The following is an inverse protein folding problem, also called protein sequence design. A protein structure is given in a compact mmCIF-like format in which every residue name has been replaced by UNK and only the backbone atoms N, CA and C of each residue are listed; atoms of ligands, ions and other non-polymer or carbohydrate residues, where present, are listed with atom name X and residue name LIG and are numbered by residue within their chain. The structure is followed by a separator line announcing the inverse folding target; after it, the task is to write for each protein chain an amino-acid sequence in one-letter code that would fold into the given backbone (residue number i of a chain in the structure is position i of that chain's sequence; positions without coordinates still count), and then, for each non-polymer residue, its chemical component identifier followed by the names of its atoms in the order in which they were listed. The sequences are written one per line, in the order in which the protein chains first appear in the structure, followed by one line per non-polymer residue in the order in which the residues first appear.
data_IF_517202757748
#
_entry.id   IF_517202757748
#
_cell.length_a   1.000
_cell.length_b   1.000
_cell.length_c   1.000
_cell.angle_alpha   90.00
_cell.angle_beta   90.00
_cell.angle_gamma   90.00
#
_symmetry.space_group_name_H-M   'P 1'
#
loop_
_entity.id
_entity.type
_entity.pdbx_description
1 polymer ?
#
# COMPACT_ATOMS: atom_id res chain seq x y z
N UNK A 1 -16.84 -22.40 -27.64
CA UNK A 1 -18.62 -22.30 -26.76
C UNK A 1 -17.77 -20.87 -26.19
N UNK A 2 -17.78 -19.75 -26.76
CA UNK A 2 -18.29 -18.55 -26.05
C UNK A 2 -19.07 -18.27 -24.94
N UNK A 3 -19.22 -18.26 -23.61
CA UNK A 3 -19.81 -17.76 -22.78
C UNK A 3 -20.14 -16.65 -23.27
N UNK A 4 -21.10 -16.30 -23.60
CA UNK A 4 -21.58 -14.38 -23.84
C UNK A 4 -21.65 -14.39 -22.42
N UNK A 5 -20.84 -13.25 -21.85
CA UNK A 5 -21.32 -13.30 -20.33
C UNK A 5 -21.85 -12.06 -20.72
N UNK A 6 -23.46 -12.31 -20.00
CA UNK A 6 -24.43 -11.26 -19.86
C UNK A 6 -24.05 -10.15 -19.96
N UNK A 7 -23.83 -9.23 -20.89
CA UNK A 7 -23.31 -7.49 -21.18
C UNK A 7 -24.62 -6.60 -20.52
N UNK A 8 -25.69 -7.09 -20.20
CA UNK A 8 -26.91 -6.60 -19.92
C UNK A 8 -27.45 -6.72 -18.62
N UNK A 9 -27.42 -5.81 -18.16
CA UNK A 9 -27.72 -5.51 -16.28
C UNK A 9 -27.12 -4.99 -15.75
N UNK A 10 -26.28 -3.46 -16.13
CA UNK A 10 -25.54 -2.32 -15.15
C UNK A 10 -25.41 -2.07 -14.00
N UNK A 11 -27.41 -2.32 -13.60
CA UNK A 11 -27.67 -2.58 -12.25
C UNK A 11 -26.58 -3.33 -11.03
N UNK A 12 -25.67 -3.48 -11.17
CA UNK A 12 -25.18 -4.27 -10.01
C UNK A 12 -25.84 -4.05 -8.60
N UNK A 13 -26.08 -4.74 -8.09
CA UNK A 13 -27.16 -4.86 -6.97
C UNK A 13 -27.00 -3.92 -5.84
N UNK A 14 -27.53 -2.57 -5.33
CA UNK A 14 -27.43 -1.74 -4.28
C UNK A 14 -26.29 -2.11 -3.53
N UNK A 15 -26.84 -3.01 -3.05
CA UNK A 15 -26.05 -3.74 -1.82
C UNK A 15 -24.77 -4.22 -2.00
N UNK A 16 -24.53 -4.88 -2.86
CA UNK A 16 -22.92 -5.26 -3.79
C UNK A 16 -21.72 -3.65 -3.61
N UNK A 17 -22.70 -2.51 -4.13
CA UNK A 17 -21.49 -1.40 -4.19
C UNK A 17 -21.25 -0.57 -3.06
N UNK A 18 -22.24 -0.93 -1.91
CA UNK A 18 -22.21 -0.29 -0.40
C UNK A 18 -21.53 -1.81 0.16
N UNK A 19 -21.30 -2.63 -0.06
CA UNK A 19 -20.21 -3.72 0.54
C UNK A 19 -19.06 -3.64 -0.21
N UNK A 20 -18.66 -3.02 -1.40
CA UNK A 20 -17.78 -2.75 -2.10
C UNK A 20 -16.70 -1.60 -1.16
N UNK A 21 -17.83 -0.48 -1.16
CA UNK A 21 -17.26 0.90 -0.45
C UNK A 21 -16.51 0.28 1.08
N UNK A 22 -17.81 -0.10 1.89
CA UNK A 22 -17.02 -0.94 3.08
C UNK A 22 -16.06 -1.83 3.09
N UNK A 23 -15.90 -2.45 2.40
CA UNK A 23 -14.68 -3.23 2.30
C UNK A 23 -13.66 -2.35 1.86
N UNK A 24 -13.55 -1.50 1.26
CA UNK A 24 -12.26 -0.45 0.53
C UNK A 24 -12.09 0.14 1.35
N UNK A 25 -12.85 1.25 1.81
CA UNK A 25 -13.25 1.81 3.08
C UNK A 25 -12.02 0.98 4.48
N UNK A 26 -12.73 -0.03 4.66
CA UNK A 26 -11.60 -0.75 6.08
C UNK A 26 -10.76 -0.75 6.08
N UNK A 27 -10.21 -1.56 4.18
CA UNK A 27 -8.38 -1.37 4.29
C UNK A 27 -7.53 -0.15 4.28
N UNK A 28 -8.17 0.73 4.81
CA UNK A 28 -7.34 2.14 4.94
C UNK A 28 -7.25 2.08 6.38
N UNK A 29 -7.81 1.44 7.22
CA UNK A 29 -7.95 1.53 8.64
C UNK A 29 -7.47 0.11 9.45
N UNK A 30 -5.81 0.43 9.23
CA UNK A 30 -5.22 -0.76 10.52
C UNK A 30 -5.67 -0.68 11.81
N UNK A 31 -6.02 0.82 12.18
CA UNK A 31 -6.78 1.05 13.93
C UNK A 31 -8.12 1.02 13.60
N UNK A 32 -8.98 1.17 14.60
CA UNK A 32 -9.07 0.26 15.67
C UNK A 32 -8.97 -1.38 15.25
N UNK A 33 -8.18 -2.26 15.75
CA UNK A 33 -8.37 -4.02 15.45
C UNK A 33 -10.08 -4.07 15.91
N UNK A 34 -10.48 -5.19 15.35
CA UNK A 34 -11.64 -5.82 16.67
C UNK A 34 -11.49 -6.17 17.76
N UNK A 35 -12.62 -5.82 18.80
CA UNK A 35 -12.61 -6.28 20.07
C UNK A 35 -13.05 -7.85 20.42
N UNK A 36 -12.10 -8.31 19.28
CA UNK A 36 -12.22 -10.00 19.31
C UNK A 36 -11.23 -10.66 20.07
N UNK A 37 -11.11 -11.02 21.87
CA UNK A 37 -10.12 -10.68 22.56
C UNK A 37 -9.44 -9.69 22.80
N UNK A 38 -8.41 -10.26 23.77
CA UNK A 38 -7.67 -9.40 24.09
C UNK A 38 -6.06 -9.03 23.20
N UNK A 39 -5.99 -9.95 22.46
CA UNK A 39 -4.52 -10.35 21.30
C UNK A 39 -4.69 -10.66 19.77
N UNK A 40 -5.83 -10.49 19.23
CA UNK A 40 -5.97 -10.62 17.70
C UNK A 40 -5.24 -10.07 17.03
N UNK A 41 -5.03 -8.61 17.45
CA UNK A 41 -4.93 -7.81 16.18
C UNK A 41 -5.59 -7.30 14.89
N UNK A 42 -6.57 -8.22 14.65
CA UNK A 42 -7.70 -8.81 13.74
C UNK A 42 -8.15 -7.11 12.91
N UNK A 43 -7.75 -7.04 11.89
CA UNK A 43 -8.70 -5.71 11.48
C UNK A 43 -9.99 -6.21 10.49
N UNK A 44 -11.06 -4.94 10.71
CA UNK A 44 -11.82 -5.54 10.02
C UNK A 44 -12.31 -5.74 8.47
N UNK A 45 -10.94 -5.10 7.72
CA UNK A 45 -10.87 -5.29 6.12
C UNK A 45 -10.49 -7.34 6.11
N UNK A 46 -9.52 -7.45 7.31
CA UNK A 46 -9.67 -8.67 7.41
C UNK A 46 -10.18 -9.75 7.48
N UNK A 47 -11.30 -9.32 8.36
CA UNK A 47 -12.26 -10.27 8.78
C UNK A 47 -13.75 -9.97 7.69
N UNK A 48 -13.29 -9.43 7.05
CA UNK A 48 -14.68 -9.36 5.87
C UNK A 48 -13.68 -10.23 4.56
N UNK A 49 -12.66 -10.16 4.71
CA UNK A 49 -11.59 -10.49 3.37
C UNK A 49 -12.25 -12.25 3.89
N UNK A 50 -12.22 -12.97 5.15
CA UNK A 50 -12.40 -13.83 5.38
C UNK A 50 -13.88 -14.30 4.99
N UNK A 51 -14.65 -13.34 5.36
CA UNK A 51 -15.76 -13.80 4.94
C UNK A 51 -16.09 -13.70 3.53
N UNK A 52 -15.65 -12.81 2.84
CA UNK A 52 -15.61 -13.56 1.47
C UNK A 52 -15.15 -15.01 1.15
N UNK A 53 -14.51 -15.44 1.66
CA UNK A 53 -13.73 -16.87 1.01
C UNK A 53 -15.03 -17.69 0.44
N UNK A 54 -16.10 -18.19 0.81
CA UNK A 54 -16.76 -18.91 0.31
C UNK A 54 -16.66 -19.16 -1.11
N UNK A 55 -17.33 -17.31 -1.42
CA UNK A 55 -17.86 -16.75 -2.90
C UNK A 55 -16.68 -16.68 -3.68
N UNK A 56 -15.56 -16.86 -2.75
CA UNK A 56 -14.13 -16.88 -3.77
C UNK A 56 -13.65 -18.22 -4.19
N UNK A 57 -14.33 -18.93 -3.36
CA UNK A 57 -14.41 -20.91 -3.63
C UNK A 57 -15.11 -21.21 -4.73
N UNK A 58 -16.24 -20.81 -4.84
CA UNK A 58 -17.33 -20.78 -5.57
C UNK A 58 -16.70 -19.99 -6.80
N UNK A 59 -15.50 -19.60 -7.21
CA UNK A 59 -15.57 -19.32 -8.75
C UNK A 59 -14.29 -19.59 -9.75
N UNK A 60 -13.94 -19.30 -10.23
CA UNK A 60 -12.73 -19.79 -11.24
C UNK A 60 -11.90 -18.55 -10.88
N UNK A 61 -10.84 -19.29 -10.49
CA UNK A 61 -9.37 -18.54 -10.04
C UNK A 61 -9.32 -17.18 -10.83
N UNK A 62 -9.04 -15.78 -10.84
CA UNK A 62 -8.26 -15.00 -11.03
C UNK A 62 -6.91 -14.77 -10.97
N UNK A 63 -6.65 -13.84 -11.30
CA UNK A 63 -5.02 -13.71 -11.64
C UNK A 63 -4.96 -12.96 -9.68
N UNK A 64 -5.89 -12.54 -8.82
CA UNK A 64 -5.60 -11.71 -7.50
C UNK A 64 -5.57 -13.56 -6.66
N UNK A 65 -6.28 -13.93 -6.56
CA UNK A 65 -5.95 -15.73 -6.12
C UNK A 65 -4.77 -16.45 -6.36
N UNK A 66 -4.80 -15.92 -7.70
CA UNK A 66 -3.28 -17.07 -8.24
C UNK A 66 -2.40 -16.17 -7.69
N UNK A 67 -1.51 -15.03 -7.34
CA UNK A 67 -1.26 -14.21 -6.55
C UNK A 67 -0.67 -14.75 -5.21
N UNK A 68 -2.18 -14.59 -4.77
CA UNK A 68 -2.35 -15.21 -3.27
C UNK A 68 -1.93 -16.57 -3.15
N UNK A 69 -1.81 -17.47 -3.78
CA UNK A 69 -1.70 -18.87 -3.83
C UNK A 69 -0.19 -18.91 -3.73
N UNK A 70 -0.24 -17.94 -5.21
CA UNK A 70 2.12 -18.13 -5.40
C UNK A 70 2.59 -17.52 -4.08
N UNK A 71 2.15 -16.49 -3.03
CA UNK A 71 2.60 -15.90 -2.35
C UNK A 71 2.28 -16.97 -0.85
N UNK A 72 1.37 -17.39 -0.55
CA UNK A 72 1.13 -18.60 0.33
C UNK A 72 2.00 -19.71 0.28
N UNK A 73 2.11 -19.73 -1.08
CA UNK A 73 2.69 -21.47 -1.07
C UNK A 73 4.26 -21.16 -0.60
N UNK A 74 5.34 -20.52 -0.18
CA UNK A 74 6.44 -20.18 0.11
C UNK A 74 6.26 -19.98 1.75
N UNK A 75 5.27 -19.14 2.27
CA UNK A 75 5.12 -18.90 3.82
C UNK A 75 5.10 -20.47 4.08
N UNK A 76 3.61 -21.11 4.12
CA UNK A 76 3.57 -22.99 3.80
C UNK A 76 4.92 -23.71 4.12
N UNK A 77 5.47 -23.69 3.01
CA UNK A 77 6.85 -24.54 2.56
C UNK A 77 7.58 -24.23 4.08
N UNK A 78 7.67 -22.26 4.16
CA UNK A 78 8.78 -22.34 5.43
C UNK A 78 8.40 -22.82 6.61
N UNK A 79 7.03 -22.81 7.11
CA UNK A 79 6.89 -22.50 8.06
C UNK A 79 6.53 -24.35 8.30
N UNK A 80 6.59 -24.89 7.78
CA UNK A 80 6.43 -26.40 7.63
C UNK A 80 7.76 -27.28 7.94
N UNK A 81 9.02 -26.72 6.68
CA UNK A 81 10.19 -27.15 7.27
C UNK A 81 10.82 -26.44 8.50
N UNK A 82 10.99 -24.99 8.71
CA UNK A 82 11.59 -24.51 10.10
C UNK A 82 11.17 -25.32 11.50
N UNK A 83 9.34 -25.59 11.23
CA UNK A 83 8.80 -26.61 12.68
C UNK A 83 9.73 -27.65 12.74
N UNK A 84 9.90 -28.03 11.76
CA UNK A 84 10.40 -29.67 11.74
C UNK A 84 11.55 -29.83 11.96
N UNK A 85 12.31 -29.45 11.23
CA UNK A 85 14.26 -29.30 10.89
C UNK A 85 14.62 -28.00 11.46
N UNK A 86 14.25 -26.62 11.95
CA UNK A 86 15.09 -25.67 11.84
C UNK A 86 15.07 -25.72 13.69
N UNK A 87 16.04 -25.20 13.56
CA UNK A 87 16.83 -24.47 15.11
C UNK A 87 16.59 -23.04 15.62
N UNK A 88 15.28 -22.89 16.26
CA UNK A 88 14.73 -21.61 15.94
C UNK A 88 14.91 -20.89 17.07
N UNK A 89 15.33 -19.69 16.89
CA UNK A 89 14.66 -18.52 18.28
C UNK A 89 14.05 -18.65 18.66
N UNK A 90 12.70 -18.66 18.22
CA UNK A 90 11.09 -18.61 18.79
C UNK A 90 10.11 -19.62 17.66
N UNK A 91 9.85 -21.02 18.78
CA UNK A 91 9.53 -21.65 17.26
C UNK A 91 7.92 -21.16 17.66
N UNK A 92 7.26 -20.31 18.72
CA UNK A 92 6.05 -20.14 18.99
C UNK A 92 5.42 -19.11 18.14
N UNK A 93 6.43 -18.05 17.35
CA UNK A 93 6.05 -17.14 16.75
C UNK A 93 5.80 -17.67 15.41
N UNK A 94 6.36 -18.79 14.62
CA UNK A 94 6.08 -19.23 13.40
C UNK A 94 4.72 -19.46 13.00
N UNK A 95 3.81 -20.10 13.68
CA UNK A 95 2.17 -20.59 13.37
C UNK A 95 1.38 -18.99 13.69
N UNK A 96 2.07 -18.38 15.08
CA UNK A 96 1.52 -16.97 14.61
C UNK A 96 1.09 -16.00 13.66
N UNK A 97 2.39 -15.79 13.44
CA UNK A 97 3.01 -15.12 12.15
C UNK A 97 2.40 -15.65 10.63
N UNK A 98 2.48 -16.73 10.56
CA UNK A 98 1.66 -17.53 9.53
C UNK A 98 0.29 -16.99 9.22
N UNK A 99 -0.39 -16.97 10.40
CA UNK A 99 -1.64 -16.73 10.26
C UNK A 99 -2.05 -15.66 10.26
N UNK A 100 -0.84 -14.51 10.75
CA UNK A 100 -1.25 -13.13 10.55
C UNK A 100 -0.74 -12.72 9.19
N UNK A 101 -0.26 -13.27 8.52
CA UNK A 101 0.21 -12.80 7.06
C UNK A 101 -0.30 -13.71 6.06
N UNK A 102 -1.60 -15.24 6.41
CA UNK A 102 -2.58 -15.58 5.82
C UNK A 102 -3.28 -14.54 5.70
N UNK A 103 -4.17 -14.26 6.78
CA UNK A 103 -5.09 -12.82 7.01
C UNK A 103 -4.72 -11.31 6.30
N UNK A 104 -3.52 -10.77 6.32
CA UNK A 104 -3.01 -9.94 5.46
C UNK A 104 -3.04 -10.22 4.17
N UNK A 105 -2.76 -11.44 3.86
CA UNK A 105 -2.88 -11.24 2.18
C UNK A 105 -4.14 -11.99 1.83
N UNK A 106 -5.34 -12.48 2.62
CA UNK A 106 -6.90 -12.86 2.32
C UNK A 106 -7.91 -11.80 1.74
N UNK A 107 -7.39 -10.37 1.74
CA UNK A 107 -7.55 -9.28 1.20
C UNK A 107 -7.30 -9.41 -0.58
N UNK A 108 -6.39 -9.49 -0.62
CA UNK A 108 -6.19 -10.49 -2.42
C UNK A 108 -7.75 -11.08 -2.82
N UNK A 109 -8.12 -11.83 -1.96
CA UNK A 109 -9.19 -12.55 -2.58
C UNK A 109 -10.38 -11.12 -3.13
N UNK A 110 -11.56 -10.91 -2.28
CA UNK A 110 -12.06 -9.76 -2.76
C UNK A 110 -11.66 -8.59 -3.31
N UNK A 111 -10.28 -8.27 -3.39
CA UNK A 111 -9.83 -7.57 -4.40
C UNK A 111 -10.26 -7.42 -5.83
N UNK A 112 -10.25 -9.46 -6.14
CA UNK A 112 -10.64 -9.30 -7.18
C UNK A 112 -11.91 -8.79 -7.43
N UNK A 113 -12.93 -9.47 -6.95
CA UNK A 113 -14.37 -8.62 -7.11
C UNK A 113 -14.57 -7.12 -6.96
N UNK A 114 -13.98 -6.19 -6.14
CA UNK A 114 -14.08 -4.88 -6.06
C UNK A 114 -13.24 -4.04 -7.17
N UNK A 115 -12.36 -4.69 -8.19
CA UNK A 115 -11.75 -4.35 -9.53
C UNK A 115 -12.29 -4.58 -10.53
N UNK A 116 -13.34 -5.52 -10.43
CA UNK A 116 -15.12 -5.15 -11.53
C UNK A 116 -15.06 -3.38 -11.74
N UNK A 117 -14.62 -3.19 -13.06
CA UNK A 117 -15.01 -2.17 -13.53
C UNK A 117 -16.49 -1.21 -12.82
N UNK A 118 -17.66 -1.73 -12.70
CA UNK A 118 -18.44 -1.24 -11.91
C UNK A 118 -18.41 -0.71 -10.40
N UNK A 119 -17.59 -1.39 -10.01
CA UNK A 119 -17.76 -1.60 -8.12
C UNK A 119 -15.96 -0.71 -8.14
N UNK A 120 -14.90 -0.61 -9.10
CA UNK A 120 -13.89 -0.21 -8.94
C UNK A 120 -13.68 1.18 -8.61
N UNK A 121 -14.95 1.88 -8.90
CA UNK A 121 -15.21 3.59 -8.87
C UNK A 121 -15.71 3.58 -7.53
N UNK A 122 -16.24 2.84 -6.51
CA UNK A 122 -16.88 2.51 -5.45
C UNK A 122 -15.63 2.67 -4.21
N UNK A 123 -14.14 1.36 -4.55
CA UNK A 123 -13.25 1.38 -4.37
C UNK A 123 -12.45 2.84 -4.42
N UNK A 124 -12.13 3.67 -5.50
CA UNK A 124 -11.73 4.67 -6.00
C UNK A 124 -12.63 5.92 -4.60
N UNK A 125 -13.85 6.31 -4.67
CA UNK A 125 -14.02 6.59 -3.74
C UNK A 125 -13.83 6.33 -2.35
N UNK A 126 -13.81 5.33 -1.58
CA UNK A 126 -13.94 4.97 -0.76
C UNK A 126 -11.95 4.99 -0.53
N UNK A 127 -10.90 5.17 -1.16
CA UNK A 127 -9.83 5.39 -0.94
C UNK A 127 -9.52 6.93 -1.08
N UNK A 128 -10.44 7.69 -1.72
CA UNK A 128 -10.28 9.10 -1.68
C UNK A 128 -10.97 9.60 -0.12
N UNK A 129 -12.18 9.17 0.24
CA UNK A 129 -12.37 9.08 1.81
C UNK A 129 -11.87 8.83 2.91
N UNK A 130 -11.17 7.75 2.83
CA UNK A 130 -10.25 7.72 3.61
C UNK A 130 -8.88 8.39 3.59
N UNK A 131 -8.62 8.83 2.00
CA UNK A 131 -7.79 10.20 2.42
C UNK A 131 -7.88 11.18 3.26
N UNK A 132 -8.96 11.42 3.08
CA UNK A 132 -9.13 12.95 3.50
C UNK A 132 -9.65 13.13 5.16
N UNK A 133 -9.85 11.32 5.64
CA UNK A 133 -10.11 11.05 7.00
C UNK A 133 -8.79 11.10 7.51
N UNK A 134 -7.95 10.51 7.43
CA UNK A 134 -6.39 10.75 7.68
C UNK A 134 -5.35 11.95 7.61
N UNK A 135 -5.71 12.70 6.70
CA UNK A 135 -5.69 13.95 6.06
C UNK A 135 -6.26 15.09 7.80
N UNK A 136 -7.57 15.21 7.80
CA UNK A 136 -8.10 15.35 9.24
C UNK A 136 -7.49 15.16 10.36
N UNK A 137 -7.14 13.85 10.35
CA UNK A 137 -6.70 13.23 11.88
C UNK A 137 -4.84 13.97 11.79
N UNK A 138 -4.59 13.79 10.93
CA UNK A 138 -2.74 14.36 10.53
C UNK A 138 -2.71 15.47 10.83
N UNK A 139 -3.72 16.46 10.59
CA UNK A 139 -3.96 17.84 10.94
C UNK A 139 -4.35 18.30 12.47
N UNK A 140 -5.05 17.49 13.19
CA UNK A 140 -5.19 17.49 14.33
C UNK A 140 -3.86 16.71 15.01
N UNK A 141 -3.33 15.67 15.14
CA UNK A 141 -1.44 15.96 15.21
C UNK A 141 -1.05 16.37 14.98
N UNK A 142 -0.73 17.61 13.80
CA UNK A 142 0.05 18.37 13.67
C UNK A 142 -0.23 19.63 15.15
N UNK A 143 -1.42 19.73 15.27
CA UNK A 143 -2.08 20.45 16.61
C UNK A 143 -1.20 20.09 17.89
N UNK A 144 -1.59 18.54 18.48
CA UNK A 144 -1.81 17.93 19.38
C UNK A 144 0.11 17.91 19.73
N UNK A 145 0.51 17.44 18.84
CA UNK A 145 2.29 17.45 18.90
C UNK A 145 3.12 19.07 19.12
N UNK A 146 2.29 19.79 18.91
CA UNK A 146 2.61 21.14 19.46
C UNK A 146 2.58 21.21 21.04
N UNK A 147 1.88 20.54 21.80
CA UNK A 147 1.37 20.42 23.03
C UNK A 147 2.15 19.50 23.16
N UNK A 148 3.21 18.23 23.16
CA UNK A 148 3.38 17.44 23.19
C UNK A 148 2.67 16.61 23.42
N UNK A 149 1.51 16.20 22.86
CA UNK A 149 0.17 15.07 23.15
C UNK A 149 0.23 14.44 21.93
N UNK A 150 -0.06 13.09 22.00
CA UNK A 150 -0.52 12.05 20.80
C UNK A 150 -2.28 12.11 20.68
N UNK A 151 -2.41 12.45 19.79
CA UNK A 151 -4.00 12.36 20.18
C UNK A 151 -4.88 11.76 19.42
N UNK A 152 -6.27 11.25 20.13
CA UNK A 152 -7.07 9.88 19.49
C UNK A 152 -6.27 8.67 20.26
N UNK A 153 -5.48 8.44 21.22
CA UNK A 153 -5.03 7.37 21.40
C UNK A 153 -5.36 6.41 21.45
N UNK A 154 -6.68 6.68 22.13
CA UNK A 154 -8.12 5.28 22.41
C UNK A 154 -8.19 4.40 21.15
N UNK A 155 -7.91 4.86 19.66
CA UNK A 155 -8.03 4.86 18.23
C UNK A 155 -7.15 3.98 18.13
N UNK A 156 -5.51 3.86 18.49
CA UNK A 156 -4.67 3.11 17.87
C UNK A 156 -4.09 1.86 19.38
N UNK A 157 -5.35 1.00 19.14
CA UNK A 157 -5.50 -0.65 19.86
C UNK A 157 -6.14 -1.16 18.74
N UNK A 158 -4.54 -1.52 18.74
CA UNK A 158 -4.05 -2.95 17.81
C UNK A 158 -2.85 -3.46 18.24
N UNK A 159 -2.81 -4.70 18.69
CA UNK A 159 -1.66 -5.73 19.53
C UNK A 159 -0.56 -5.80 18.19
N UNK A 160 -1.20 -6.01 17.50
CA UNK A 160 -0.55 -6.28 16.36
C UNK A 160 0.35 -5.14 15.76
N UNK A 161 0.34 -3.99 15.87
CA UNK A 161 1.14 -2.76 15.61
C UNK A 161 1.27 -1.83 16.89
N UNK A 162 1.68 -2.28 18.46
CA UNK A 162 1.35 -1.55 19.67
C UNK A 162 2.12 -0.07 19.17
N UNK A 163 1.47 0.77 19.25
CA UNK A 163 1.56 2.47 19.96
C UNK A 163 1.68 2.24 21.31
N UNK A 164 1.19 1.60 22.18
CA UNK A 164 0.66 2.20 23.70
C UNK A 164 2.10 1.97 24.58
N UNK A 165 3.32 1.34 24.31
CA UNK A 165 4.89 1.55 24.80
C UNK A 165 5.38 2.74 23.93
N UNK A 166 4.92 3.07 22.83
CA UNK A 166 5.92 4.27 22.01
C UNK A 166 5.15 5.58 21.46
N UNK A 167 3.89 5.65 22.35
CA UNK A 167 3.39 6.70 21.91
C UNK A 167 3.99 7.89 22.71
N UNK A 168 4.45 7.93 23.90
CA UNK A 168 5.11 9.20 24.40
C UNK A 168 5.94 9.79 23.79
N UNK A 169 7.20 8.39 22.93
CA UNK A 169 8.05 8.59 22.28
C UNK A 169 8.10 9.44 21.29
N UNK A 170 6.76 8.88 20.44
CA UNK A 170 6.23 9.61 19.59
C UNK A 170 5.93 10.89 19.31
N UNK A 171 5.21 11.20 20.18
CA UNK A 171 4.57 12.65 20.58
C UNK A 171 5.82 13.87 21.02
N UNK A 172 6.44 13.13 21.75
CA UNK A 172 7.45 13.95 22.16
C UNK A 172 8.75 14.27 21.37
N UNK A 173 9.73 13.46 20.53
CA UNK A 173 10.18 13.10 19.50
C UNK A 173 9.82 12.94 18.57
N UNK A 174 9.34 12.40 17.88
CA UNK A 174 8.99 11.41 16.65
C UNK A 174 8.34 13.28 15.88
N UNK A 175 7.13 13.30 16.34
CA UNK A 175 6.08 14.75 15.63
C UNK A 175 6.04 14.34 14.16
N UNK A 176 5.32 13.02 14.15
CA UNK A 176 5.05 13.21 12.35
C UNK A 176 4.01 12.64 12.04
N UNK A 177 2.83 13.52 11.84
CA UNK A 177 1.49 13.39 11.06
C UNK A 177 1.36 11.90 10.44
N UNK A 178 0.65 11.13 10.73
CA UNK A 178 0.17 9.50 9.78
C UNK A 178 -1.17 9.19 9.86
N UNK A 179 -2.02 10.24 9.96
CA UNK A 179 -3.43 9.54 10.28
C UNK A 179 -3.61 8.66 11.00
N UNK A 180 -4.33 7.72 10.87
CA UNK A 180 -4.56 6.23 11.63
C UNK A 180 -3.63 5.41 11.03
N UNK A 181 -2.58 5.56 11.17
CA UNK A 181 -1.29 4.59 10.55
C UNK A 181 -0.30 4.34 11.84
N UNK A 182 0.31 3.37 11.80
CA UNK A 182 1.41 3.08 13.06
C UNK A 182 2.52 4.67 13.07
N UNK A 183 2.99 4.61 11.83
CA UNK A 183 3.78 5.67 11.06
C UNK A 183 3.83 6.43 9.90
N UNK A 184 4.21 7.40 9.58
CA UNK A 184 4.46 8.35 8.37
C UNK A 184 4.95 7.18 7.27
N UNK A 185 5.70 6.13 7.41
CA UNK A 185 6.03 5.17 6.36
C UNK A 185 4.78 4.15 5.79
N UNK A 186 4.32 3.29 6.75
CA UNK A 186 3.17 3.08 6.64
C UNK A 186 1.84 3.45 6.00
N UNK A 187 1.59 4.79 6.61
CA UNK A 187 0.94 5.83 6.20
C UNK A 187 1.31 5.64 4.39
N UNK A 188 2.17 6.69 4.40
CA UNK A 188 2.78 6.59 2.74
C UNK A 188 2.72 5.45 1.98
N UNK A 189 3.28 4.21 2.68
CA UNK A 189 3.36 3.61 1.74
C UNK A 189 1.95 2.35 0.97
N UNK A 190 0.76 2.93 2.13
CA UNK A 190 -0.70 2.09 1.82
C UNK A 190 -1.59 3.18 0.90
N UNK A 191 -1.13 4.63 1.17
CA UNK A 191 -1.90 6.08 0.53
C UNK A 191 -1.33 6.13 -0.35
N UNK A 192 0.06 5.94 -0.90
CA UNK A 192 0.76 6.50 -2.10
C UNK A 192 0.74 6.34 -3.48
N UNK A 193 0.17 4.95 -3.60
CA UNK A 193 -0.09 4.48 -4.92
C UNK A 193 -1.69 4.60 -5.06
N UNK A 194 -2.21 4.67 -4.49
CA UNK A 194 -3.71 4.99 -4.60
C UNK A 194 -3.86 6.75 -4.89
N UNK A 195 -3.20 7.47 -4.61
CA UNK A 195 -2.58 9.05 -4.24
C UNK A 195 -2.06 9.11 -5.78
N UNK A 196 -1.32 8.45 -5.92
CA UNK A 196 -1.13 8.69 -7.88
C UNK A 196 -2.10 8.23 -9.13
N UNK A 197 -2.52 6.93 -8.29
CA UNK A 197 -3.67 6.95 -9.09
C UNK A 197 -5.06 7.43 -9.24
N UNK A 198 -4.88 8.72 -8.28
CA UNK A 198 -6.72 9.63 -8.29
C UNK A 198 -5.77 10.66 -8.99
N UNK A 199 -4.53 11.16 -9.14
CA UNK A 199 -4.18 12.58 -9.23
C UNK A 199 -4.37 11.96 -11.03
N UNK A 200 -4.06 10.38 -11.73
CA UNK A 200 -4.03 10.43 -12.95
C UNK A 200 -5.40 10.31 -13.85
N UNK A 201 -5.98 9.92 -12.77
CA UNK A 201 -7.65 10.12 -12.91
C UNK A 201 -8.82 11.25 -12.99
N UNK A 202 -8.06 11.75 -12.29
CA UNK A 202 -8.58 13.64 -12.09
C UNK A 202 -7.93 14.13 -13.72
N UNK A 203 -6.67 14.03 -14.15
CA UNK A 203 -5.83 14.91 -15.28
C UNK A 203 -6.54 13.92 -16.45
N UNK A 204 -6.95 12.62 -16.44
CA UNK A 204 -7.17 12.31 -17.82
C UNK A 204 -8.81 11.89 -17.87
N UNK A 205 -9.47 12.76 -18.69
CA UNK A 205 -10.80 13.04 -19.42
C UNK A 205 -11.38 11.67 -19.85
N UNK A 206 -10.28 10.84 -20.74
CA UNK A 206 -10.41 9.55 -21.52
C UNK A 206 -10.47 8.63 -20.73
N UNK A 207 -9.60 8.16 -19.19
CA UNK A 207 -10.06 7.70 -18.33
C UNK A 207 -10.84 7.46 -17.06
N UNK A 208 -11.12 9.00 -17.03
CA UNK A 208 -11.80 9.67 -15.90
C UNK A 208 -13.66 9.55 -16.51
N UNK A 209 -13.88 8.77 -17.66
CA UNK A 209 -14.83 8.63 -18.65
C UNK A 209 -15.93 7.75 -17.69
N UNK A 210 -17.29 8.44 -17.18
CA UNK A 210 -17.70 8.23 -15.66
C UNK A 210 -18.01 8.40 -14.68
N UNK A 211 -16.41 8.94 -14.25
CA UNK A 211 -16.72 9.92 -12.97
C UNK A 211 -17.13 11.27 -12.49
N UNK A 212 -18.14 11.24 -12.77
CA UNK A 212 -19.11 12.17 -12.64
C UNK A 212 -18.52 13.24 -11.87
N UNK A 213 -19.01 14.89 -11.97
CA UNK A 213 -18.36 15.93 -11.57
C UNK A 213 -17.78 16.07 -10.35
N UNK A 214 -19.20 15.42 -8.87
CA UNK A 214 -18.90 15.30 -8.24
C UNK A 214 -18.18 14.51 -7.72
N UNK A 215 -17.95 12.94 -7.99
CA UNK A 215 -16.77 12.42 -7.69
C UNK A 215 -15.08 13.08 -8.09
N UNK A 216 -15.44 14.00 -9.16
CA UNK A 216 -14.11 14.68 -9.28
C UNK A 216 -13.55 15.51 -8.20
N UNK A 217 -14.77 16.13 -8.13
CA UNK A 217 -14.57 17.69 -7.09
C UNK A 217 -14.26 16.58 -5.90
N UNK A 218 -14.62 15.62 -5.08
CA UNK A 218 -14.20 14.99 -3.75
C UNK A 218 -12.86 14.48 -4.12
N UNK A 219 -12.61 13.79 -5.28
CA UNK A 219 -11.28 13.15 -5.15
C UNK A 219 -10.25 14.43 -5.83
N UNK A 220 -10.47 15.50 -6.14
CA UNK A 220 -9.70 17.15 -5.93
C UNK A 220 -9.15 17.49 -4.36
N UNK A 221 -10.40 17.34 -3.54
CA UNK A 221 -10.06 17.77 -2.64
C UNK A 221 -9.56 16.49 -1.62
N UNK A 222 -9.55 14.82 -2.26
CA UNK A 222 -8.96 13.99 -1.38
C UNK A 222 -7.11 14.47 -1.96
N UNK A 223 -6.73 14.60 -2.79
CA UNK A 223 -5.75 15.29 -3.81
C UNK A 223 -4.72 16.10 -2.83
N UNK A 224 -5.66 17.15 -3.12
CA UNK A 224 -5.05 18.62 -1.94
C UNK A 224 -4.92 18.28 -0.10
N UNK A 225 -6.27 18.17 0.28
CA UNK A 225 -5.80 17.64 1.62
C UNK A 225 -4.56 15.67 2.16
N UNK A 226 -4.55 15.43 0.85
CA UNK A 226 -3.91 14.22 0.84
C UNK A 226 -2.05 14.43 0.34
N UNK A 227 -2.01 15.40 -0.05
CA UNK A 227 -0.72 15.93 -0.65
C UNK A 227 -0.31 16.83 0.93
N UNK A 228 -1.20 17.77 1.34
CA UNK A 228 -0.85 18.41 2.70
C UNK A 228 -0.63 17.39 3.94
N UNK A 229 -1.42 16.30 4.23
CA UNK A 229 -0.60 15.28 4.89
C UNK A 229 0.46 14.65 4.45
N UNK A 230 0.70 14.06 2.82
CA UNK A 230 1.92 13.34 2.97
C UNK A 230 3.56 14.32 3.19
N UNK A 231 3.05 15.65 2.52
CA UNK A 231 4.37 16.69 2.91
C UNK A 231 4.41 16.85 4.25
N UNK A 232 3.56 17.30 5.42
CA UNK A 232 3.69 17.19 6.40
C UNK A 232 4.36 15.40 7.46
N UNK A 233 3.59 14.82 7.12
CA UNK A 233 4.34 13.28 7.67
C UNK A 233 5.83 13.12 7.48
N UNK A 234 6.80 14.04 6.54
CA UNK A 234 8.35 14.05 6.13
C UNK A 234 8.44 12.44 6.32
N UNK A 235 7.63 11.71 5.54
CA UNK A 235 8.10 10.22 5.02
C UNK A 235 9.41 10.17 3.55
N UNK A 236 10.17 9.64 3.88
CA UNK A 236 10.97 9.67 2.85
C UNK A 236 10.49 8.96 1.43
N UNK A 237 9.46 8.07 1.22
CA UNK A 237 8.03 7.77 0.58
C UNK A 237 7.92 8.85 -0.46
N UNK A 238 7.41 9.99 -0.11
CA UNK A 238 7.00 11.61 -0.47
C UNK A 238 7.25 11.76 -1.54
N UNK A 239 8.97 11.95 -1.84
CA UNK A 239 9.37 11.78 -3.05
C UNK A 239 9.11 10.62 -4.22
N UNK A 240 9.43 9.58 -4.04
CA UNK A 240 9.01 8.78 -4.90
C UNK A 240 7.38 8.78 -5.37
N UNK A 241 6.74 9.36 -4.57
CA UNK A 241 4.78 9.52 -4.79
C UNK A 241 4.84 11.00 -5.88
N UNK A 242 5.57 11.72 -5.18
CA UNK A 242 5.48 13.49 -5.86
C UNK A 242 6.01 13.26 -7.51
N UNK A 243 7.40 12.49 -7.63
CA UNK A 243 7.71 12.03 -9.06
C UNK A 243 6.76 11.14 -9.54
N UNK A 244 6.26 9.98 -9.53
CA UNK A 244 5.51 9.57 -9.85
C UNK A 244 3.46 10.48 -10.66
N UNK A 245 3.51 10.97 -9.77
CA UNK A 245 2.73 12.27 -9.43
C UNK A 245 2.86 12.93 -11.00
N UNK A 246 4.09 13.62 -10.86
CA UNK A 246 4.81 14.57 -11.60
C UNK A 246 4.96 13.91 -13.28
N UNK A 247 5.33 13.04 -13.11
CA UNK A 247 5.23 11.82 -14.51
C UNK A 247 4.45 11.80 -15.49
N UNK A 248 3.26 11.16 -14.01
CA UNK A 248 2.07 10.60 -15.00
C UNK A 248 0.94 12.01 -15.07
N UNK A 249 1.03 13.29 -14.69
CA UNK A 249 0.67 14.24 -15.34
C UNK A 249 1.43 14.75 -16.42
N UNK A 250 2.69 14.61 -16.55
CA UNK A 250 3.62 15.29 -18.05
C UNK A 250 3.56 14.60 -19.05
N UNK A 251 2.86 13.23 -18.93
CA UNK A 251 2.73 12.29 -19.91
C UNK A 251 1.05 12.85 -20.40
N UNK A 252 0.13 13.89 -19.82
CA UNK A 252 -0.51 14.17 -20.45
C UNK A 252 -1.03 15.49 -21.17
N UNK A 253 0.40 16.30 -20.97
CA UNK A 253 0.44 17.49 -21.25
C UNK A 253 -0.26 17.47 -22.84
N UNK A 254 0.89 17.04 -23.56
CA UNK A 254 0.29 16.92 -24.94
C UNK A 254 -1.06 16.61 -25.24
N UNK A 255 -2.08 15.62 -24.72
CA UNK A 255 -3.40 15.68 -24.87
C UNK A 255 -4.65 16.97 -24.10
N UNK A 256 -3.87 17.97 -23.97
CA UNK A 256 -4.62 18.96 -23.15
C UNK A 256 -4.50 19.95 -24.45
N UNK A 257 -3.63 20.37 -25.31
CA UNK A 257 -3.75 21.16 -26.40
C UNK A 257 -4.91 21.94 -26.68
N UNK A 258 -6.23 20.91 -26.92
CA UNK A 258 -7.48 21.19 -27.57
C UNK A 258 -8.42 21.66 -26.35
N UNK A 259 -8.06 21.11 -24.90
CA UNK A 259 -9.32 20.91 -23.97
C UNK A 259 -8.61 21.93 -22.60
N UNK A 260 -8.18 23.07 -22.08
CA UNK A 260 -7.51 23.14 -20.98
C UNK A 260 -9.15 23.51 -20.20
N UNK A 261 -10.12 22.91 -19.77
CA UNK A 261 -11.28 23.56 -19.26
C UNK A 261 -10.30 24.43 -17.52
N UNK A 262 -11.06 25.50 -17.16
CA UNK A 262 -10.71 25.98 -16.01
C UNK A 262 -10.73 25.11 -14.38
N UNK A 263 -11.14 24.13 -14.30
CA UNK A 263 -10.69 23.14 -13.47
C UNK A 263 -9.85 21.85 -13.76
N UNK A 264 -9.35 21.89 -14.84
CA UNK A 264 -7.54 20.63 -15.17
C UNK A 264 -6.95 21.64 -14.95
N UNK A 265 -6.88 22.88 -15.23
CA UNK A 265 -5.67 24.32 -14.51
C UNK A 265 -5.68 23.88 -13.08
N UNK A 266 -6.49 24.36 -12.74
CA UNK A 266 -6.93 24.53 -11.02
C UNK A 266 -6.15 22.98 -10.36
N UNK A 267 -6.91 21.49 -10.83
CA UNK A 267 -6.33 20.72 -10.48
C UNK A 267 -5.24 20.39 -10.38
N UNK A 268 -3.98 20.71 -11.51
CA UNK A 268 -2.81 21.01 -12.35
C UNK A 268 -2.24 21.83 -11.09
N UNK A 269 -2.88 23.21 -11.31
CA UNK A 269 -2.34 23.60 -9.88
C UNK A 269 -2.03 23.76 -8.64
N UNK A 270 -3.13 23.06 -8.21
CA UNK A 270 -2.67 22.50 -6.37
C UNK A 270 -1.92 20.86 -7.31
N UNK A 271 -2.01 20.22 -7.54
CA UNK A 271 -1.11 19.44 -7.58
C UNK A 271 0.34 19.78 -7.61
N UNK A 272 0.90 20.23 -8.82
CA UNK A 272 1.92 21.30 -8.69
C UNK A 272 2.66 22.04 -7.62
N UNK A 273 1.73 22.92 -6.82
CA UNK A 273 1.72 23.82 -5.82
C UNK A 273 2.08 22.73 -4.85
N UNK A 274 1.18 22.23 -4.66
CA UNK A 274 1.83 20.95 -4.11
C UNK A 274 3.15 19.96 -3.58
N UNK A 275 2.96 19.65 -5.62
CA UNK A 275 4.86 18.74 -5.02
C UNK A 275 5.73 19.87 -5.01
N UNK A 276 5.57 21.36 -5.36
CA UNK A 276 6.87 22.10 -5.59
C UNK A 276 6.57 22.56 -4.06
N UNK A 277 5.64 22.88 -3.05
CA UNK A 277 5.93 22.84 -1.67
C UNK A 277 6.47 21.04 -1.45
N UNK A 278 6.22 20.65 -1.54
CA UNK A 278 6.36 18.93 -1.30
C UNK A 278 7.88 19.39 -0.96
N UNK A 279 8.83 19.49 -2.53
CA UNK A 279 9.69 19.73 -3.50
C UNK A 279 10.61 20.28 -2.52
N UNK A 280 10.01 21.59 -2.36
CA UNK A 280 11.02 22.94 -1.30
C UNK A 280 10.98 22.65 -0.30
N UNK A 281 10.11 22.15 0.39
CA UNK A 281 9.86 21.87 1.49
C UNK A 281 10.99 20.72 1.89
N UNK A 282 11.22 19.55 1.01
CA UNK A 282 12.09 18.69 0.98
C UNK A 282 13.81 19.27 0.61
N UNK A 283 13.64 19.78 -0.50
CA UNK A 283 14.99 20.81 -0.69
C UNK A 283 15.51 21.44 0.33
N UNK A 284 14.73 22.43 1.13
CA UNK A 284 14.79 23.04 2.07
C UNK A 284 15.47 22.20 3.44
N UNK A 285 14.93 21.14 3.58
CA UNK A 285 14.74 20.39 4.78
C UNK A 285 16.60 18.92 4.70
N UNK A 286 16.47 19.10 3.20
CA UNK A 286 17.62 17.89 2.45
C UNK A 286 18.58 19.05 1.96
N UNK A 287 19.04 19.78 1.57
CA UNK A 287 19.60 20.74 1.10
C UNK A 287 20.84 21.25 2.63
N UNK A 288 20.22 21.50 3.19
CA UNK A 288 20.61 21.94 4.50
C UNK A 288 21.18 21.14 5.37
N UNK A 289 21.66 19.65 5.43
CA UNK A 289 22.27 18.96 5.79
C UNK A 289 20.32 17.99 6.12
N UNK A 290 20.49 16.60 6.06
CA UNK A 290 19.09 16.16 6.47
C UNK A 290 18.90 16.59 7.67
N UNK A 291 17.88 16.65 8.31
CA UNK A 291 17.40 16.85 10.05
C UNK A 291 18.18 14.93 10.25
N UNK A 292 19.25 14.80 11.02
CA UNK A 292 19.72 13.98 11.14
C UNK A 292 18.70 12.44 11.68
N UNK A 293 17.79 13.26 12.08
CA UNK A 293 17.04 11.70 12.28
C UNK A 293 16.72 10.77 10.95
N UNK A 294 16.38 12.12 10.27
CA UNK A 294 15.54 11.27 8.70
C UNK A 294 16.99 10.94 7.94
N UNK A 295 18.00 10.76 8.17
CA UNK A 295 19.78 10.82 7.77
C UNK A 295 19.58 8.98 8.08
N UNK A 296 19.37 9.22 9.43
CA UNK A 296 19.66 8.04 10.50
C UNK A 296 18.53 6.81 10.24
N UNK A 297 17.31 7.31 10.37
CA UNK A 297 15.93 6.67 9.72
C UNK A 297 16.52 5.73 8.39
N UNK A 298 16.86 6.42 7.52
CA UNK A 298 17.50 5.89 6.09
C UNK A 298 18.90 5.14 6.30
N UNK A 299 19.67 5.16 7.06
CA UNK A 299 20.66 4.55 7.13
C UNK A 299 20.45 3.22 7.72
N UNK A 300 19.21 3.36 9.25
CA UNK A 300 19.05 1.75 9.79
C UNK A 300 18.17 1.26 8.67
N UNK A 301 17.36 2.00 7.87
CA UNK A 301 16.36 1.08 6.06
C UNK A 301 17.53 0.40 5.26
N UNK A 302 18.46 0.86 5.50
CA UNK A 302 19.60 0.45 4.56
C UNK A 302 20.85 -0.60 4.89
N UNK A 303 20.86 -0.51 6.08
CA UNK A 303 21.37 -1.43 6.94
C UNK A 303 20.60 -2.91 7.18
N UNK A 304 19.14 -2.32 7.58
CA UNK A 304 18.75 -3.74 7.70
C UNK A 304 17.92 -4.18 6.21
N UNK A 305 18.06 -3.63 5.22
CA UNK A 305 17.52 -4.14 3.76
C UNK A 305 19.23 -5.44 3.39
N UNK A 306 20.06 -4.20 3.51
CA UNK A 306 21.11 -5.07 3.78
C UNK A 306 21.39 -6.47 4.40
N UNK A 307 21.00 -6.14 5.38
CA UNK A 307 21.58 -7.50 6.55
C UNK A 307 20.02 -8.51 6.12
N UNK A 308 19.11 -8.02 6.03
CA UNK A 308 18.14 -9.15 5.23
C UNK A 308 17.99 -9.87 3.90
N UNK A 309 18.62 -8.83 3.09
CA UNK A 309 19.87 -9.58 1.90
C UNK A 309 20.82 -10.71 2.06
N UNK A 310 21.50 -10.73 3.23
CA UNK A 310 22.66 -11.38 3.14
C UNK A 310 22.40 -12.81 4.15
N UNK A 311 20.68 -12.85 5.31
CA UNK A 311 20.93 -13.21 6.35
C UNK A 311 20.76 -14.51 5.40
N UNK A 312 19.81 -15.11 4.69
CA UNK A 312 20.25 -16.37 4.33
C UNK A 312 21.53 -17.09 3.68
N UNK A 313 22.67 -17.58 4.94
CA UNK A 313 23.22 -17.57 4.34
C UNK A 313 23.63 -19.36 3.93
N UNK A 314 23.09 -20.32 4.71
CA UNK A 314 23.27 -21.56 4.79
C UNK A 314 22.15 -21.94 3.23
N UNK A 315 22.43 -23.29 2.74
CA UNK A 315 21.44 -23.72 1.53
C UNK A 315 19.76 -23.84 1.86
N UNK A 316 19.57 -24.08 3.29
CA UNK A 316 18.34 -24.11 3.61
C UNK A 316 17.54 -23.24 4.19
N UNK A 317 18.22 -22.36 4.62
CA UNK A 317 17.62 -20.66 4.48
C UNK A 317 17.97 -20.15 3.69
N UNK A 318 18.60 -20.59 2.31
CA UNK A 318 18.52 -19.68 1.23
C UNK A 318 17.53 -20.17 0.69
N UNK A 319 16.49 -21.80 0.63
CA UNK A 319 15.46 -22.25 -0.89
C UNK A 319 14.65 -21.70 0.03
N UNK A 320 14.48 -22.18 1.51
CA UNK A 320 13.31 -22.13 2.13
C UNK A 320 12.87 -20.57 3.35
N UNK A 321 14.27 -20.09 3.58
CA UNK A 321 14.17 -18.78 4.54
C UNK A 321 13.97 -19.34 6.00
N UNK A 322 14.31 -17.98 6.67
CA UNK A 322 14.56 -18.25 8.25
C UNK A 322 13.17 -18.80 8.84
N UNK A 323 11.98 -18.52 8.53
CA UNK A 323 10.46 -19.20 8.74
C UNK A 323 9.89 -17.58 8.98
N UNK A 324 8.75 -17.70 8.81
CA UNK A 324 7.81 -16.72 9.03
C UNK A 324 7.90 -15.80 10.91
N UNK A 325 8.48 -14.71 10.44
CA UNK A 325 8.14 -13.82 12.01
C UNK A 325 9.59 -13.66 12.90
N UNK A 326 10.63 -14.98 11.96
CA UNK A 326 12.17 -14.84 12.20
C UNK A 326 12.97 -13.61 12.10
N UNK A 327 12.30 -12.90 11.08
CA UNK A 327 12.80 -11.64 10.31
C UNK A 327 13.14 -10.73 10.93
N UNK A 328 12.31 -10.18 12.04
CA UNK A 328 12.53 -8.86 13.09
C UNK A 328 13.58 -9.08 14.10
N UNK A 329 13.55 -10.37 14.63
CA UNK A 329 14.51 -11.20 15.71
C UNK A 329 15.92 -11.35 15.10
N UNK A 330 16.32 -11.97 13.93
CA UNK A 330 17.23 -11.85 13.52
C UNK A 330 18.03 -10.55 12.95
N UNK A 331 17.53 -9.57 12.20
CA UNK A 331 17.85 -8.29 12.63
C UNK A 331 18.23 -7.55 13.77
N UNK A 332 16.89 -7.45 14.98
CA UNK A 332 17.40 -7.03 15.66
C UNK A 332 18.68 -7.55 16.51
N UNK A 333 19.34 -8.80 16.22
CA UNK A 333 20.02 -9.47 17.00
C UNK A 333 21.76 -8.79 15.77
N UNK A 334 21.65 -8.51 14.81
CA UNK A 334 22.32 -8.70 13.95
C UNK A 334 22.99 -6.82 14.00
N UNK A 335 21.79 -6.41 14.58
CA UNK A 335 22.14 -4.22 14.85
C UNK A 335 22.53 -4.55 16.12
N UNK A 336 22.47 -5.14 16.94
CA UNK A 336 22.58 -4.94 18.70
C UNK A 336 24.12 -4.77 18.96
N UNK A 337 25.02 -4.65 17.70
CA UNK A 337 26.48 -4.09 18.10
C UNK A 337 26.59 -3.34 17.30
N UNK A 338 25.63 -2.41 16.79
CA UNK A 338 25.84 -1.33 15.90
C UNK A 338 25.53 -0.35 16.66
N UNK A 339 26.67 1.19 17.20
CA UNK A 339 26.30 1.94 17.67
C UNK A 339 25.34 2.59 17.65
N UNK A 340 23.80 2.46 17.84
CA UNK A 340 22.84 3.49 17.55
C UNK A 340 23.00 4.73 18.51
N UNK A 341 22.57 5.89 18.21
CA UNK A 341 22.13 7.31 18.97
C UNK A 341 21.09 6.69 19.63
N UNK A 342 20.90 7.35 21.01
CA UNK A 342 20.19 6.77 21.93
C UNK A 342 18.94 6.92 22.01
N UNK A 343 18.48 8.16 21.08
CA UNK A 343 17.40 8.29 20.69
C UNK A 343 16.47 7.61 19.73
N UNK A 344 17.27 6.28 19.37
CA UNK A 344 16.84 5.54 17.92
C UNK A 344 16.43 4.11 18.27
N UNK A 345 14.95 4.18 19.03
CA UNK A 345 14.54 2.87 19.49
C UNK A 345 13.57 2.73 18.22
N UNK A 346 14.09 3.07 17.21
CA UNK A 346 13.06 2.89 15.97
C UNK A 346 13.41 1.49 15.08
N UNK A 347 13.76 0.60 15.75
CA UNK A 347 14.08 -0.97 14.92
C UNK A 347 13.25 -1.59 14.43
N UNK A 348 11.85 -0.74 14.16
CA UNK A 348 10.70 -1.56 13.73
C UNK A 348 10.62 -1.12 11.86
N UNK A 349 11.84 -0.47 11.69
CA UNK A 349 12.08 0.30 10.15
C UNK A 349 12.42 -0.95 8.93
N UNK A 350 11.69 -1.67 8.71
CA UNK A 350 12.19 -2.91 7.77
C UNK A 350 11.56 -2.68 6.58
N UNK A 351 12.20 -3.70 5.22
CA UNK A 351 11.32 -4.17 4.04
C UNK A 351 10.76 -4.84 4.06
N UNK A 352 9.44 -4.48 3.97
CA UNK A 352 8.10 -6.05 3.73
C UNK A 352 8.52 -6.87 2.71
N UNK A 353 9.29 -6.44 1.67
CA UNK A 353 9.40 -7.61 0.70
C UNK A 353 11.28 -8.35 1.46
N UNK A 354 11.61 -7.26 1.95
CA UNK A 354 13.28 -8.07 2.64
C UNK A 354 12.65 -9.08 3.30
N UNK A 355 11.74 -8.63 4.59
CA UNK A 355 11.38 -9.62 5.56
C UNK A 355 10.53 -10.63 5.04
N UNK A 356 9.93 -10.51 3.63
CA UNK A 356 9.53 -12.15 3.09
C UNK A 356 10.16 -12.96 2.80
N UNK A 357 11.30 -12.08 2.15
CA UNK A 357 12.28 -12.92 1.26
C UNK A 357 13.52 -13.51 2.22
N UNK A 358 13.81 -12.86 3.49
CA UNK A 358 14.80 -13.70 4.59
C UNK A 358 13.49 -14.72 5.02
N UNK A 359 12.28 -14.80 5.49
CA UNK A 359 11.20 -15.53 6.05
C UNK A 359 11.22 -16.95 5.03
N UNK A 360 10.92 -16.45 3.65
CA UNK A 360 10.35 -17.46 2.56
C UNK A 360 11.95 -18.06 1.55
N UNK A 361 12.88 -17.68 2.11
CA UNK A 361 14.02 -17.82 0.71
C UNK A 361 13.95 -17.93 -0.79
N UNK A 362 14.68 -17.92 -1.64
CA UNK A 362 14.27 -18.04 -3.03
C UNK A 362 13.18 -18.04 -3.06
N UNK A 363 12.39 -19.17 -2.63
CA UNK A 363 10.83 -19.72 -3.26
C UNK A 363 10.49 -18.54 -2.86
N UNK A 364 10.13 -17.79 -1.41
CA UNK A 364 9.68 -16.24 -1.74
C UNK A 364 9.98 -15.69 -2.68
N UNK A 365 11.39 -15.44 -2.90
CA UNK A 365 12.01 -14.24 -3.98
C UNK A 365 11.21 -14.42 -5.46
N UNK A 366 11.17 -15.60 -5.84
CA UNK A 366 10.56 -16.39 -7.22
C UNK A 366 9.50 -16.22 -7.16
N UNK A 367 8.28 -16.40 -5.90
CA UNK A 367 7.06 -15.60 -5.94
C UNK A 367 6.75 -14.49 -6.18
N UNK A 368 7.42 -13.25 -5.41
CA UNK A 368 7.06 -12.32 -5.64
C UNK A 368 7.95 -11.83 -7.22
N UNK A 369 8.75 -12.10 -7.57
CA UNK A 369 9.05 -12.30 -9.11
C UNK A 369 7.54 -12.82 -10.07
N UNK A 370 7.20 -13.38 -9.74
CA UNK A 370 5.88 -13.99 -10.42
C UNK A 370 4.80 -13.29 -10.63
N UNK A 371 4.63 -12.84 -9.46
CA UNK A 371 3.39 -11.50 -8.76
C UNK A 371 3.83 -10.07 -9.64
N UNK A 372 4.68 -10.32 -9.55
CA UNK A 372 5.24 -8.45 -10.53
C UNK A 372 5.34 -8.89 -11.77
N UNK A 373 6.19 -9.71 -12.70
CA UNK A 373 5.59 -9.86 -13.86
C UNK A 373 4.20 -10.22 -14.25
N UNK A 374 2.87 -10.86 -13.74
CA UNK A 374 2.00 -10.53 -13.70
C UNK A 374 1.27 -9.50 -13.88
N UNK A 375 1.82 -8.60 -12.26
CA UNK A 375 1.11 -7.05 -12.69
C UNK A 375 1.67 -6.21 -13.96
N UNK A 376 3.09 -6.29 -14.38
CA UNK A 376 3.38 -5.54 -15.25
C UNK A 376 3.07 -6.18 -16.62
N UNK A 377 2.66 -7.49 -16.89
CA UNK A 377 1.40 -7.97 -18.28
C UNK A 377 0.65 -7.14 -18.07
N UNK A 378 -0.41 -7.34 -16.88
CA UNK A 378 -1.58 -6.38 -16.91
C UNK A 378 -1.26 -5.18 -17.16
N UNK A 379 -0.21 -4.08 -17.15
CA UNK A 379 -0.24 -2.83 -17.03
C UNK A 379 0.15 -2.60 -18.87
N UNK A 380 0.67 -3.82 -19.13
CA UNK A 380 1.30 -3.50 -20.51
C UNK A 380 0.29 -3.89 -21.50
N UNK A 381 -0.77 -4.46 -21.07
CA UNK A 381 -2.09 -5.12 -22.03
C UNK A 381 -2.92 -3.37 -22.13
N UNK A 382 -2.76 -2.94 -21.09
CA UNK A 382 -3.66 -1.78 -20.87
C UNK A 382 -3.85 -0.64 -21.78
N UNK A 383 -4.87 0.64 -21.45
CA UNK A 383 -4.42 1.69 -22.51
C UNK A 383 -3.62 2.95 -21.15
N UNK A 384 -3.69 2.68 -20.22
CA UNK A 384 -2.95 3.18 -18.95
C UNK A 384 -1.77 2.87 -18.60
N UNK A 385 -1.01 2.71 -19.55
CA UNK A 385 0.60 1.57 -19.19
C UNK A 385 1.17 2.46 -18.31
N UNK A 386 1.38 4.18 -18.84
CA UNK A 386 2.22 4.57 -18.06
C UNK A 386 1.91 5.06 -16.92
N UNK A 387 0.46 5.85 -16.11
CA UNK A 387 -0.14 5.36 -14.95
C UNK A 387 -0.19 4.16 -14.53
N UNK A 388 -0.11 3.23 -14.98
CA UNK A 388 0.01 1.72 -14.12
C UNK A 388 1.73 1.92 -13.65
N UNK A 389 2.60 1.89 -14.40
CA UNK A 389 4.17 1.79 -14.31
C UNK A 389 4.52 2.94 -13.39
N UNK A 390 4.21 4.06 -13.12
CA UNK A 390 3.93 5.35 -11.94
C UNK A 390 3.17 4.56 -10.52
N UNK A 391 1.89 4.21 -10.90
CA UNK A 391 1.17 3.29 -9.48
C UNK A 391 2.37 2.09 -8.75
N UNK A 392 2.55 1.52 -9.88
CA UNK A 392 3.51 0.00 -9.63
C UNK A 392 5.05 0.69 -8.78
N UNK A 393 5.50 1.63 -9.62
CA UNK A 393 6.83 2.09 -8.86
C UNK A 393 6.55 2.76 -7.50
N UNK A 394 5.76 3.51 -7.54
CA UNK A 394 5.21 4.13 -5.89
C UNK A 394 4.51 2.45 -4.84
N UNK A 395 4.39 1.92 -5.30
CA UNK A 395 3.96 0.35 -4.79
C UNK A 395 5.17 -0.28 -4.43
N UNK A 396 5.98 -0.42 -5.16
CA UNK A 396 7.22 -1.01 -4.90
C UNK A 396 8.59 -0.30 -4.25
N UNK A 397 8.20 0.83 -4.17
CA UNK A 397 8.78 1.56 -2.85
C UNK A 397 8.48 1.63 -1.86
N UNK A 398 6.44 1.54 -1.68
CA UNK A 398 6.04 1.11 -0.28
C UNK A 398 6.73 -0.22 0.31
N UNK A 399 6.54 -0.98 -0.32
CA UNK A 399 6.93 -2.65 -0.27
C UNK A 399 8.37 -3.02 0.35
N UNK A 400 9.23 -2.35 -0.41
CA UNK A 400 10.41 -2.84 -0.83
C UNK A 400 11.67 -1.88 0.32
N UNK A 401 11.35 -0.70 0.23
CA UNK A 401 11.80 0.53 0.87
C UNK A 401 11.14 1.36 2.41
N UNK A 402 9.87 1.56 1.93
CA UNK A 402 9.02 2.01 2.96
C UNK A 402 8.69 1.10 4.22
N UNK A 403 8.37 -0.11 4.58
CA UNK A 403 7.52 -0.24 5.28
C UNK A 403 7.51 -1.69 5.80
N UNK A 404 7.63 -2.06 6.82
CA UNK A 404 7.49 -3.46 7.41
C UNK A 404 6.49 -4.24 7.74
N UNK A 405 5.11 -3.13 7.90
CA UNK A 405 3.97 -4.12 8.51
C UNK A 405 3.06 -4.60 7.43
N UNK A 406 3.32 -5.89 7.26
CA UNK A 406 2.42 -6.50 6.79
C UNK A 406 1.24 -6.59 7.07
N UNK A 407 0.51 -5.90 7.86
CA UNK A 407 -0.91 -6.00 8.06
C UNK A 407 -1.62 -4.92 7.07
N UNK A 408 -1.42 -4.11 6.48
CA UNK A 408 -1.44 -3.20 5.80
C UNK A 408 -2.36 -3.08 4.76
N UNK A 409 -4.05 -3.77 4.74
CA UNK A 409 -4.73 -4.49 3.47
C UNK A 409 -4.51 -3.15 2.83
N UNK A 410 -4.81 -2.17 2.74
CA UNK A 410 -4.69 -1.28 1.08
C UNK A 410 -3.25 -1.11 0.97
N UNK A 411 -2.51 -2.13 0.90
CA UNK A 411 -1.22 -2.09 -0.19
C UNK A 411 -1.49 -3.83 -0.63
N UNK A 412 -1.92 -4.87 -0.13
CA UNK A 412 -2.66 -5.60 -0.98
C UNK A 412 -4.03 -5.46 -1.83
N UNK A 413 -4.46 -4.20 -1.32
CA UNK A 413 -5.86 -3.80 -2.25
C UNK A 413 -5.58 -3.52 -3.46
N UNK A 414 -4.78 -2.68 -3.29
CA UNK A 414 -3.50 -1.97 -4.52
C UNK A 414 -2.82 -3.01 -5.01
N UNK A 415 -2.69 -4.21 -4.31
CA UNK A 415 -1.91 -4.76 -5.69
C UNK A 415 -3.14 -5.83 -6.03
N UNK A 416 -3.88 -6.31 -5.52
CA UNK A 416 -5.24 -6.64 -6.32
C UNK A 416 -5.89 -5.50 -7.73
N UNK A 417 -6.06 -4.70 -7.39
CA UNK A 417 -5.87 -3.67 -8.38
C UNK A 417 -5.08 -3.86 -9.89
N UNK A 418 -3.49 -3.36 -9.62
CA UNK A 418 -2.21 -3.72 -10.82
C UNK A 418 -2.29 -5.35 -10.99
N UNK A 419 -3.01 -6.00 -10.32
CA UNK A 419 -3.36 -7.52 -10.78
C UNK A 419 -4.45 -7.63 -12.08
N UNK A 420 -5.42 -6.60 -11.77
CA UNK A 420 -6.85 -6.42 -13.08
C UNK A 420 -6.48 -5.24 -13.60
N UNK A 421 -5.19 -4.39 -13.71
CA UNK A 421 -5.20 -3.48 -14.14
C UNK A 421 -5.34 -3.26 -15.94
N UNK A 422 -4.96 -3.78 -16.75
CA UNK A 422 -5.98 -4.54 -17.98
C UNK A 422 -7.44 -4.42 -17.86
N UNK A 423 -7.94 -5.01 -17.39
CA UNK A 423 -9.75 -4.61 -17.22
C UNK A 423 -9.88 -3.72 -16.62
N UNK A 424 -9.71 -2.95 -15.76
CA UNK A 424 -9.93 -1.52 -15.24
C UNK A 424 -9.57 -0.27 -16.19
N UNK A 425 -8.30 -0.27 -17.29
CA UNK A 425 -8.29 0.32 -18.57
C UNK A 425 -7.65 -0.86 -19.70
N UNK A 426 -9.14 -0.92 -20.15
CA UNK A 426 -8.98 -1.83 -21.24
C UNK A 426 -8.13 -1.04 -22.58
N UNK A 427 -7.26 -1.85 -23.52
CA UNK A 427 -6.65 -1.01 -24.38
C UNK A 427 -7.73 -0.79 -25.58
N UNK A 428 -7.27 0.61 -25.86
CA UNK A 428 -8.71 1.15 -27.21
C UNK A 428 -8.63 0.36 -28.13
N UNK A 429 -9.72 0.24 -28.92
CA UNK A 429 -10.36 -0.68 -29.87
C UNK A 429 -9.18 -0.07 -31.01
N UNK A 430 -8.86 -0.67 -32.31
CA UNK A 430 -8.03 -0.21 -32.84
C UNK A 430 -8.76 0.55 -34.05
N UNK A 431 -8.77 1.64 -34.31
CA UNK A 431 -9.34 2.68 -35.07
C UNK A 431 -9.45 2.53 -36.19
N UNK A 432 -8.71 1.34 -36.76
CA UNK A 432 -8.25 0.80 -38.33
C UNK A 432 -9.21 -0.23 -38.44
N UNK A 433 -9.73 -0.90 -37.55
CA UNK A 433 -10.80 -2.01 -37.69
C UNK A 433 -12.24 -1.14 -37.69
N UNK A 434 -12.58 -0.24 -37.82
CA UNK A 434 -13.66 0.89 -37.49
C UNK A 434 -13.95 2.01 -38.90
N UNK A 435 -12.68 1.73 -39.80
CA UNK A 435 -13.36 2.32 -41.41
C UNK A 435 -14.58 1.12 -42.13
N UNK A 436 -15.95 2.07 -42.27
CA UNK A 436 -16.79 0.91 -43.02
C UNK A 436 -15.89 1.04 -44.52
N UNK A 437 -15.34 -0.33 -45.28
CA UNK A 437 -15.09 -0.75 -46.61
C UNK A 437 -16.04 0.51 -47.71
#
# INVERSE_FOLDING_TARGET
MQVRTAAGSSGGRPWARVAARGFAFSCFFPYPALAIGNTTGLQLSQALSLAAVPFLCARTPGRPLRALLLLLGPIALSASFNLTFGDLPAPDIIPKESIALVLALAVLGPAEWVAGRDLFRETLAAAGAAIVVHALIGLYQVYSFAHDEFPLLFLFQNPSMSMEDCHKIYAQYIKRPCGLFPEASAMTAALGPWFVLLAGLCLDPSSGRGFGWRKKKFAAAALALGSVLIALSRSGATFAIMAAVLVACAAKVPSWSHSLTAGKCLALALVLTAAVAAVGYGASHLMGGFDDRVEASWGIRTLTIRTGLTANTDPFSLAFGVGPGQSALIIMRELAGVPLPEDQYQLAVFSLTVCYYMETGLLGGLALLAVLAMVVRAIARSSAVLLGLCTLGTWLVGVAVTTSYMPLSAIWLFLGALLSWDRLFPPRPDTAAARPR
#
